data_IF_952604273780
#
_entry.id   IF_952604273780
#
_cell.length_a   1.000
_cell.length_b   1.000
_cell.length_c   1.000
_cell.angle_alpha   90.00
_cell.angle_beta   90.00
_cell.angle_gamma   90.00
#
_symmetry.space_group_name_H-M   'P 1'
#
loop_
_entity.id
_entity.type
_entity.pdbx_description
1 polymer ?
#
# COMPACT_ATOMS: atom_id res chain seq x y z
N UNK A 1 6.82 -6.22 -7.25
CA UNK A 1 6.71 -6.17 -6.14
C UNK A 1 7.86 -5.63 -5.44
N UNK A 2 8.98 -6.19 -5.40
CA UNK A 2 10.01 -5.87 -4.34
C UNK A 2 10.36 -4.49 -4.82
N UNK A 3 10.55 -4.45 -6.22
CA UNK A 3 11.10 -3.13 -6.44
C UNK A 3 9.97 -1.75 -6.20
N UNK A 4 8.87 -2.27 -6.13
CA UNK A 4 8.00 -1.28 -5.91
C UNK A 4 7.85 -1.02 -4.12
N UNK A 5 8.42 -1.54 -3.14
CA UNK A 5 8.50 -1.42 -2.28
C UNK A 5 9.79 -1.11 -2.22
N UNK A 6 10.99 -1.03 -1.99
CA UNK A 6 12.27 -0.64 -1.82
C UNK A 6 12.44 0.71 -3.15
N UNK A 7 11.22 1.13 -3.23
CA UNK A 7 11.09 2.28 -4.73
C UNK A 7 10.53 3.15 -3.11
N UNK A 8 9.40 2.49 -2.50
CA UNK A 8 8.59 3.64 -1.36
C UNK A 8 9.44 3.38 -0.18
N UNK A 9 10.43 2.75 0.02
CA UNK A 9 10.91 3.03 1.46
C UNK A 9 12.24 4.06 0.43
N UNK A 10 12.92 3.66 -0.26
CA UNK A 10 13.50 4.70 -0.02
C UNK A 10 13.29 6.13 -0.51
N UNK A 11 12.12 6.55 -0.86
CA UNK A 11 11.42 7.81 -0.41
C UNK A 11 11.19 8.19 0.54
N UNK A 12 10.54 7.07 1.59
CA UNK A 12 10.05 6.84 2.94
C UNK A 12 11.79 7.94 3.85
N UNK A 13 12.98 6.85 3.24
CA UNK A 13 13.90 7.24 4.05
C UNK A 13 14.17 9.44 3.72
N UNK A 14 13.88 9.67 2.63
CA UNK A 14 13.91 11.08 2.27
C UNK A 14 13.19 12.18 2.86
N UNK A 15 11.59 11.36 2.96
CA UNK A 15 11.09 12.42 3.78
C UNK A 15 11.36 13.06 4.85
N UNK A 16 12.50 12.37 5.64
CA UNK A 16 12.33 13.44 7.09
C UNK A 16 13.42 14.63 6.67
N UNK A 17 14.11 14.47 5.57
CA UNK A 17 14.67 15.75 4.99
C UNK A 17 14.13 16.81 4.25
N UNK A 18 13.66 15.91 3.04
CA UNK A 18 13.20 16.86 1.88
C UNK A 18 11.74 16.54 1.64
N UNK A 19 10.54 17.53 1.71
CA UNK A 19 9.35 17.85 1.91
C UNK A 19 8.60 17.27 0.08
N UNK A 20 9.72 17.48 -0.65
CA UNK A 20 9.64 17.05 -1.98
C UNK A 20 9.28 15.72 -2.24
N UNK A 21 9.49 14.83 -1.63
CA UNK A 21 9.37 13.35 -1.63
C UNK A 21 8.01 12.80 -0.63
N UNK A 22 7.49 13.31 -0.08
CA UNK A 22 6.27 13.31 0.55
C UNK A 22 5.24 12.63 -0.47
N UNK A 23 4.95 13.23 -1.62
CA UNK A 23 4.14 12.90 -2.65
C UNK A 23 4.56 10.97 -3.50
N UNK A 24 6.28 11.54 -3.41
CA UNK A 24 6.34 9.79 -4.16
C UNK A 24 6.46 8.43 -3.17
N UNK A 25 6.68 8.95 -1.72
CA UNK A 25 6.12 8.06 -0.93
C UNK A 25 4.32 7.43 -0.79
N UNK A 26 3.64 9.02 -0.94
CA UNK A 26 2.20 8.53 -1.02
C UNK A 26 2.16 7.38 -2.44
N UNK A 27 2.82 7.73 -3.64
CA UNK A 27 2.35 7.41 -4.77
C UNK A 27 2.76 5.60 -4.58
N UNK A 28 3.73 5.48 -3.92
CA UNK A 28 4.56 4.04 -3.65
C UNK A 28 3.30 3.18 -2.96
N UNK A 29 3.29 3.85 -2.03
CA UNK A 29 2.13 3.61 -0.87
C UNK A 29 0.92 2.97 -1.42
N UNK A 30 0.17 3.61 -2.26
CA UNK A 30 -0.74 3.51 -3.08
C UNK A 30 -0.77 1.87 -3.80
N UNK A 31 0.42 2.33 -4.69
CA UNK A 31 1.21 1.30 -5.74
C UNK A 31 1.47 0.18 -5.16
N UNK A 32 1.99 0.08 -3.76
CA UNK A 32 2.85 -1.61 -3.49
C UNK A 32 1.23 -2.54 -3.20
N UNK A 33 0.55 -1.23 -2.97
CA UNK A 33 -1.17 -2.32 -2.38
C UNK A 33 -2.08 -2.17 -3.60
N UNK A 34 -1.72 -1.35 -4.44
CA UNK A 34 -2.65 -1.93 -5.59
C UNK A 34 -2.16 -3.35 -6.23
N UNK A 35 -0.45 -3.32 -6.42
CA UNK A 35 -0.23 -4.32 -7.24
C UNK A 35 -0.20 -5.84 -6.52
N UNK A 36 -0.36 -5.69 -4.99
CA UNK A 36 -0.84 -6.77 -4.52
C UNK A 36 -2.11 -7.51 -4.45
N UNK A 37 -3.16 -6.30 -4.56
CA UNK A 37 -4.23 -6.80 -4.61
C UNK A 37 -4.53 -7.45 -6.10
N UNK A 38 -3.92 -6.86 -7.33
CA UNK A 38 -3.67 -7.35 -8.41
C UNK A 38 -3.34 -8.79 -8.71
N UNK A 39 -2.56 -8.53 -7.86
CA UNK A 39 -1.58 -10.21 -7.88
C UNK A 39 -2.69 -11.14 -7.74
N UNK A 40 -3.06 -11.27 -6.57
CA UNK A 40 -4.31 -11.60 -5.72
C UNK A 40 -4.97 -12.07 -6.40
N UNK A 41 -5.99 -11.30 -6.90
CA UNK A 41 -7.40 -11.16 -7.57
C UNK A 41 -7.09 -11.78 -9.21
N UNK A 42 -6.01 -12.14 -9.82
CA UNK A 42 -5.24 -12.23 -11.38
C UNK A 42 -5.20 -14.24 -10.57
N UNK A 43 -4.83 -13.80 -9.96
CA UNK A 43 -4.21 -15.45 -9.10
C UNK A 43 -5.65 -16.20 -8.99
N UNK A 44 -6.55 -15.57 -8.31
CA UNK A 44 -7.96 -16.34 -8.18
C UNK A 44 -8.77 -16.05 -9.22
N UNK A 45 -8.26 -15.89 -10.31
CA UNK A 45 -9.28 -15.99 -11.74
C UNK A 45 -10.02 -14.82 -11.55
N UNK A 46 -9.90 -13.55 -10.94
CA UNK A 46 -10.82 -12.26 -10.88
C UNK A 46 -10.27 -11.80 -12.12
N UNK A 47 -11.56 -10.87 -13.13
CA UNK A 47 -11.70 -9.73 -13.96
C UNK A 47 -11.41 -8.81 -13.40
N UNK A 48 -10.45 -8.00 -13.45
CA UNK A 48 -10.13 -6.68 -13.06
C UNK A 48 -10.08 -5.49 -13.95
N UNK A 49 -11.19 -4.78 -13.88
CA UNK A 49 -11.45 -3.50 -14.86
C UNK A 49 -10.63 -2.64 -15.20
N UNK A 50 -10.34 -2.25 -16.53
CA UNK A 50 -9.14 -1.49 -16.59
C UNK A 50 -9.30 -0.18 -15.84
N UNK A 51 -9.61 0.36 -15.21
CA UNK A 51 -9.71 1.64 -14.38
C UNK A 51 -9.97 1.25 -13.12
N UNK A 52 -9.97 0.36 -12.30
CA UNK A 52 -10.49 0.05 -11.18
C UNK A 52 -9.50 0.59 -10.11
N UNK A 53 -10.07 1.95 -9.64
CA UNK A 53 -9.45 2.13 -8.68
C UNK A 53 -8.08 1.81 -7.49
N UNK A 54 -7.72 2.08 -6.84
CA UNK A 54 -6.85 1.82 -5.47
C UNK A 54 -7.46 0.89 -4.90
N UNK A 55 -8.60 2.43 -3.98
CA UNK A 55 -9.39 1.44 -3.34
C UNK A 55 -10.00 0.20 -3.47
N UNK A 56 -10.78 0.67 -4.53
CA UNK A 56 -11.86 -0.63 -5.53
C UNK A 56 -11.11 -1.80 -5.52
N UNK A 57 -9.81 -1.96 -5.87
CA UNK A 57 -9.09 -2.80 -5.73
C UNK A 57 -8.63 -3.81 -4.67
N UNK A 58 -8.75 -2.88 -3.55
CA UNK A 58 -8.27 -3.59 -1.83
C UNK A 58 -10.02 -4.50 -1.58
N UNK A 59 -11.10 -3.44 -2.03
CA UNK A 59 -12.27 -3.87 -1.65
C UNK A 59 -12.67 -5.31 -2.34
N UNK A 60 -11.94 -5.56 -3.60
CA UNK A 60 -12.02 -6.49 -4.02
C UNK A 60 -11.59 -7.30 -3.34
N UNK A 61 -10.28 -7.16 -3.13
CA UNK A 61 -9.49 -8.77 -2.43
C UNK A 61 -10.26 -8.72 -0.81
N UNK A 62 -11.15 -7.98 -0.38
CA UNK A 62 -11.98 -8.27 0.89
C UNK A 62 -12.89 -8.98 0.55
N UNK A 63 -13.02 -9.21 -0.77
CA UNK A 63 -14.50 -9.55 -0.76
C UNK A 63 -14.34 -11.40 -0.67
N UNK A 64 -15.26 -11.85 -0.29
CA UNK A 64 -15.27 -13.59 -0.10
C UNK A 64 -15.49 -14.29 -1.12
N UNK A 65 -16.38 -13.99 -2.33
CA UNK A 65 -16.50 -14.15 -3.18
C UNK A 65 -15.64 -14.11 -4.44
N UNK A 66 -14.38 -12.87 -3.77
CA UNK A 66 -13.13 -12.83 -5.07
C UNK A 66 -12.07 -13.61 -4.43
N UNK A 67 -11.94 -13.08 -3.53
CA UNK A 67 -11.17 -13.81 -2.56
C UNK A 67 -11.61 -14.58 -1.35
N UNK A 68 -11.48 -16.07 -1.61
CA UNK A 68 -11.66 -17.34 -0.35
C UNK A 68 -10.98 -17.07 0.51
N UNK A 69 -11.85 -17.48 1.40
CA UNK A 69 -10.52 -17.48 2.81
C UNK A 69 -9.64 -18.64 2.68
N UNK A 70 -8.42 -19.14 2.84
CA UNK A 70 -7.61 -17.92 4.38
C UNK A 70 -7.23 -16.69 3.51
N UNK A 71 -7.33 -16.53 2.12
CA UNK A 71 -6.74 -15.59 1.22
C UNK A 71 -7.31 -14.04 1.28
N UNK A 72 -8.62 -13.90 1.82
CA UNK A 72 -9.47 -12.97 1.79
C UNK A 72 -8.61 -12.09 2.86
N UNK A 73 -8.86 -10.27 1.91
CA UNK A 73 -7.84 -9.31 2.81
C UNK A 73 -9.00 -8.80 3.94
N UNK A 74 -8.22 -8.78 5.15
CA UNK A 74 -8.79 -7.95 6.40
C UNK A 74 -9.31 -7.03 6.13
N UNK A 75 -9.81 -6.27 5.73
CA UNK A 75 -10.19 -4.73 5.29
C UNK A 75 -11.59 -3.87 5.92
N UNK A 76 -11.22 -3.33 7.26
CA UNK A 76 -11.64 -2.75 8.07
C UNK A 76 -12.29 -1.51 7.52
N UNK A 77 -13.45 -0.82 7.70
CA UNK A 77 -13.93 0.45 7.22
C UNK A 77 -13.12 1.57 8.08
N UNK A 78 -12.30 1.10 8.99
CA UNK A 78 -11.23 2.77 9.14
C UNK A 78 -9.86 2.20 8.59
N UNK A 79 -9.39 0.72 8.34
CA UNK A 79 -8.72 0.87 7.23
C UNK A 79 -8.87 1.21 5.60
N UNK A 80 -10.02 1.57 5.41
CA UNK A 80 -10.33 1.51 3.59
C UNK A 80 -10.32 3.28 4.18
N UNK A 81 -10.70 4.06 5.00
CA UNK A 81 -10.73 5.64 5.04
C UNK A 81 -9.64 6.19 5.11
N UNK A 82 -8.44 5.31 5.85
CA UNK A 82 -7.40 6.08 6.18
C UNK A 82 -6.36 5.53 4.42
N UNK A 83 -6.85 4.57 3.79
CA UNK A 83 -6.40 4.13 2.25
C UNK A 83 -6.78 5.45 1.46
N UNK A 84 -8.18 5.44 1.38
CA UNK A 84 -8.91 6.46 0.84
C UNK A 84 -8.02 7.69 1.26
N UNK A 85 -7.72 8.39 1.73
CA UNK A 85 -7.34 9.80 2.66
C UNK A 85 -5.58 9.48 1.52
N UNK A 86 -5.43 8.17 1.77
CA UNK A 86 -3.68 8.03 1.15
C UNK A 86 -3.99 8.32 -0.50
N UNK A 87 -4.84 7.76 -1.00
CA UNK A 87 -5.17 7.44 -2.82
C UNK A 87 -5.76 8.69 -3.29
N UNK A 88 -6.42 9.95 -1.97
CA UNK A 88 -6.74 11.40 -2.56
C UNK A 88 -5.69 12.34 -2.85
N UNK A 89 -4.35 12.28 -2.03
CA UNK A 89 -3.18 12.72 -1.12
C UNK A 89 -2.39 12.34 -2.54
N UNK A 90 -2.35 11.04 -3.28
CA UNK A 90 -1.69 10.92 -4.59
C UNK A 90 -2.13 11.47 -5.90
N UNK A 91 -3.76 11.43 -5.76
CA UNK A 91 -4.68 11.69 -6.92
C UNK A 91 -4.31 13.46 -7.31
N UNK A 92 -4.35 14.11 -5.89
CA UNK A 92 -4.14 15.57 -6.17
C UNK A 92 -2.97 15.87 -6.47
N UNK A 93 -1.16 15.42 -6.08
CA UNK A 93 0.08 15.44 -6.58
C UNK A 93 -0.39 15.23 -8.20
N UNK A 94 -1.03 13.63 -8.73
CA UNK A 94 -0.53 13.41 -10.10
C UNK A 94 -1.26 13.98 -10.80
N UNK A 95 -2.60 14.53 -10.36
CA UNK A 95 -3.46 15.20 -11.40
C UNK A 95 -3.63 16.75 -10.65
N UNK A 96 -2.62 17.46 -10.66
CA UNK A 96 -2.89 18.78 -10.04
C UNK A 96 -3.71 20.22 -10.87
N UNK A 97 -4.94 19.70 -10.61
CA UNK A 97 -5.80 20.42 -11.02
C UNK A 97 -6.26 22.14 -10.94
N UNK A 98 -4.58 22.90 -10.90
CA UNK A 98 -4.80 23.93 -10.15
C UNK A 98 -4.63 24.59 -8.87
N UNK A 99 -4.34 22.88 -8.06
CA UNK A 99 -5.04 22.72 -6.58
C UNK A 99 -3.01 22.42 -5.85
N UNK A 100 -2.76 23.48 -5.11
CA UNK A 100 -1.43 22.96 -4.48
C UNK A 100 -1.92 21.60 -3.33
N UNK A 101 -0.62 20.63 -3.77
CA UNK A 101 -0.83 19.49 -3.17
C UNK A 101 0.12 19.33 -1.83
N UNK A 102 -0.84 19.09 -0.65
CA UNK A 102 0.00 18.70 0.46
C UNK A 102 -0.24 17.33 1.00
N UNK A 103 0.68 16.89 1.32
CA UNK A 103 0.21 15.46 2.11
C UNK A 103 0.94 15.66 3.72
N UNK A 104 0.10 15.86 4.65
CA UNK A 104 -0.01 15.51 5.74
C UNK A 104 0.96 14.45 6.46
N UNK A 105 2.05 14.78 7.30
CA UNK A 105 2.26 13.60 8.54
C UNK A 105 0.99 12.67 8.94
N UNK A 106 -0.33 13.20 9.66
CA UNK A 106 -1.24 12.12 9.82
C UNK A 106 -1.86 11.27 8.61
N UNK A 107 -1.48 12.02 7.33
CA UNK A 107 -2.15 10.68 6.38
C UNK A 107 -0.52 9.92 6.18
N UNK A 108 0.08 10.12 6.28
CA UNK A 108 1.55 9.07 6.15
C UNK A 108 1.66 8.09 7.16
N UNK A 109 1.34 8.46 8.41
CA UNK A 109 1.31 7.86 9.55
C UNK A 109 -0.07 6.88 9.76
N UNK A 110 -1.18 7.17 9.49
CA UNK A 110 -2.53 6.36 9.27
C UNK A 110 -2.10 5.33 8.40
N UNK A 111 -2.20 6.12 6.77
CA UNK A 111 -2.37 5.41 5.37
C UNK A 111 -1.43 4.43 5.13
N UNK A 112 0.05 4.48 5.39
CA UNK A 112 0.74 3.77 4.86
C UNK A 112 1.24 2.49 5.77
N UNK A 113 0.73 2.21 7.09
CA UNK A 113 0.64 1.05 7.77
C UNK A 113 -0.39 0.01 7.39
N UNK A 114 -1.50 0.42 6.61
CA UNK A 114 -2.55 0.07 5.95
C UNK A 114 -1.83 -0.70 4.66
N UNK A 115 -1.59 0.22 3.74
CA UNK A 115 -0.34 -0.38 2.82
C UNK A 115 0.38 -1.61 2.74
N UNK A 116 1.29 -1.53 3.85
CA UNK A 116 2.24 -2.13 4.28
C UNK A 116 1.52 -3.65 4.71
N UNK A 117 0.14 -3.63 5.86
CA UNK A 117 -0.43 -4.62 6.18
C UNK A 117 -1.17 -5.09 5.13
N UNK A 118 -1.61 -4.92 4.01
CA UNK A 118 -1.77 -5.28 2.67
C UNK A 118 -1.26 -6.31 2.13
N UNK A 119 -0.26 -5.74 1.95
CA UNK A 119 1.20 -6.42 0.85
C UNK A 119 1.96 -7.45 1.76
N UNK A 120 1.89 -7.36 2.95
CA UNK A 120 1.99 -8.38 4.34
C UNK A 120 0.95 -9.54 4.36
N UNK A 121 -0.65 -9.24 4.09
CA UNK A 121 -1.23 -10.28 4.46
C UNK A 121 -1.13 -11.17 2.79
N UNK A 122 -1.30 -10.31 1.74
CA UNK A 122 -1.83 -10.79 0.02
C UNK A 122 -0.28 -11.57 -0.23
N UNK A 123 0.68 -11.39 0.06
CA UNK A 123 2.20 -11.51 -0.87
C UNK A 123 2.79 -12.90 0.52
N UNK A 124 2.88 -12.56 1.65
CA UNK A 124 3.80 -13.05 2.53
C UNK A 124 2.82 -13.95 3.48
N UNK A 125 2.06 -13.69 4.52
CA UNK A 125 0.81 -14.10 5.35
C UNK A 125 0.06 -15.34 4.61
N UNK A 126 -0.68 -14.89 4.06
CA UNK A 126 -1.90 -15.70 2.70
C UNK A 126 -1.54 -15.40 1.65
N UNK A 127 -0.53 -16.08 0.99
CA UNK A 127 -0.71 -15.48 -0.97
C UNK A 127 -1.53 -16.58 -1.36
N UNK A 128 -2.21 -16.34 -1.85
CA UNK A 128 -2.94 -17.73 -2.85
C UNK A 128 -1.90 -18.08 -3.84
N UNK A 129 -0.79 -17.94 -4.14
CA UNK A 129 0.11 -18.39 -4.89
C UNK A 129 1.39 -18.86 -3.76
N UNK A 130 1.46 -19.88 -3.29
CA UNK A 130 3.10 -20.47 -2.46
C UNK A 130 4.23 -20.03 -2.92
N UNK A 131 5.00 -19.69 -4.46
CA UNK A 131 5.78 -19.06 -5.08
C UNK A 131 5.71 -17.82 -5.69
N UNK A 132 4.60 -16.90 -4.92
CA UNK A 132 4.83 -15.15 -5.56
C UNK A 132 6.06 -14.78 -5.31
N UNK A 133 6.60 -15.01 -4.34
CA UNK A 133 8.47 -14.25 -4.04
C UNK A 133 9.35 -15.30 -3.70
N UNK A 134 10.70 -15.32 -3.94
CA UNK A 134 11.67 -16.35 -3.58
C UNK A 134 11.61 -16.14 -1.77
N UNK A 135 12.42 -16.94 -1.09
CA UNK A 135 12.63 -16.86 0.19
C UNK A 135 13.40 -15.51 0.91
N UNK A 136 14.57 -15.41 -0.17
CA UNK A 136 15.06 -14.27 -0.04
C UNK A 136 14.46 -13.14 -0.53
N UNK A 137 13.73 -12.92 -1.33
CA UNK A 137 12.67 -11.53 -1.47
C UNK A 137 11.88 -11.59 -0.49
N UNK A 138 11.53 -12.53 0.10
CA UNK A 138 10.14 -12.77 0.94
C UNK A 138 11.00 -12.02 2.73
N UNK A 139 11.98 -11.95 2.88
CA UNK A 139 12.97 -11.94 3.77
C UNK A 139 12.85 -10.49 3.97
N UNK A 140 13.73 -10.18 2.96
CA UNK A 140 13.82 -8.56 2.89
C UNK A 140 12.98 -7.66 2.30
N UNK A 141 11.26 -8.12 1.65
CA UNK A 141 10.42 -8.14 2.06
C UNK A 141 9.68 -7.44 3.46
N UNK A 142 10.15 -8.05 4.02
CA UNK A 142 9.31 -8.08 5.34
C UNK A 142 10.31 -6.84 6.32
N UNK A 143 11.88 -7.27 5.92
CA UNK A 143 12.54 -5.96 6.36
C UNK A 143 11.93 -4.27 6.15
N UNK A 144 11.74 -4.28 4.52
CA UNK A 144 11.68 -3.25 4.31
C UNK A 144 10.30 -2.37 4.84
N UNK A 145 9.09 -3.50 4.63
CA UNK A 145 7.42 -3.18 5.13
C UNK A 145 8.07 -2.86 6.57
N UNK A 146 8.76 -3.52 7.47
CA UNK A 146 8.75 -3.19 8.76
C UNK A 146 9.98 -1.63 9.10
N UNK A 147 10.37 -1.55 8.20
CA UNK A 147 10.88 -0.05 8.33
C UNK A 147 10.02 1.10 7.95
N UNK A 148 9.25 0.96 6.91
CA UNK A 148 8.28 1.89 6.48
C UNK A 148 7.34 1.88 7.64
N UNK A 149 6.75 0.85 8.47
CA UNK A 149 5.87 0.87 9.64
C UNK A 149 6.55 1.54 10.62
N UNK A 150 7.94 1.49 11.12
CA UNK A 150 8.51 2.42 12.11
C UNK A 150 8.75 3.37 12.04
N UNK A 151 8.81 3.72 10.53
CA UNK A 151 8.81 5.45 10.34
C UNK A 151 7.41 5.63 10.32
N UNK A 152 6.56 5.14 9.95
CA UNK A 152 4.99 5.58 10.36
C UNK A 152 4.40 5.82 11.33
N UNK A 153 4.89 4.77 12.22
CA UNK A 153 5.17 5.33 13.95
C UNK A 153 6.09 6.39 14.41
N UNK A 154 6.87 6.75 13.63
CA UNK A 154 7.28 7.87 14.43
C UNK A 154 6.76 9.17 14.22
N UNK A 155 5.83 9.55 12.72
CA UNK A 155 5.45 10.23 12.59
C UNK A 155 4.42 10.44 13.20
N UNK A 156 3.58 9.69 13.83
CA UNK A 156 2.64 9.50 14.72
C UNK A 156 2.91 9.84 16.10
N UNK A 157 4.45 9.80 16.32
CA UNK A 157 4.61 10.64 17.83
C UNK A 157 4.37 11.89 17.72
N UNK A 158 3.50 12.52 18.88
CA UNK A 158 3.98 14.62 19.01
C UNK A 158 5.19 14.42 19.68
N UNK A 159 5.92 14.65 19.21
CA UNK A 159 7.01 15.60 19.88
C UNK A 159 6.03 17.17 20.50
#
# INVERSE_FOLDING_TARGET
>A
MLDTVGFTLSRFGLCVTEEVYDPWVVAGGVLMAQQAAVISLRAAGDTIPAQAGGTELLLRAASKDRLPAPFTLPFSAAARHEFERLVEARNAFMHPRGVTWYVSADTLARGMPVATKVVRHLILTQPILNNLVSPSEQDRLREDLKAIDAFADFLNDPY
#
